data_IF_630346558428
#
_entry.id   IF_630346558428
#
_cell.length_a   1.000
_cell.length_b   1.000
_cell.length_c   1.000
_cell.angle_alpha   90.00
_cell.angle_beta   90.00
_cell.angle_gamma   90.00
#
_symmetry.space_group_name_H-M   'P 1'
#
loop_
_entity.id
_entity.type
_entity.pdbx_description
1 polymer ?
#
# COMPACT_ATOMS: atom_id res chain seq x y z
N UNK A 1 21.34 -3.26 -28.32
CA UNK A 1 20.01 -4.27 -29.03
C UNK A 1 19.44 -4.74 -27.55
N UNK A 2 17.87 -5.01 -26.88
CA UNK A 2 17.33 -5.52 -26.49
C UNK A 2 18.17 -6.34 -24.81
N UNK A 3 18.83 -7.68 -25.93
CA UNK A 3 19.57 -8.83 -25.60
C UNK A 3 20.55 -7.84 -24.99
N UNK A 4 21.59 -6.95 -25.31
CA UNK A 4 22.69 -6.72 -25.07
C UNK A 4 22.03 -5.63 -23.50
N UNK A 5 21.14 -4.86 -23.39
CA UNK A 5 20.81 -4.35 -22.36
C UNK A 5 20.27 -5.02 -21.20
N UNK A 6 19.67 -6.38 -21.31
CA UNK A 6 19.31 -7.61 -20.54
C UNK A 6 20.84 -8.43 -19.79
N UNK A 7 21.77 -8.29 -20.76
CA UNK A 7 22.94 -9.44 -20.47
C UNK A 7 23.89 -8.17 -20.00
N UNK A 8 23.68 -6.95 -20.01
CA UNK A 8 24.46 -6.20 -18.99
C UNK A 8 23.69 -5.98 -17.81
N UNK A 9 22.35 -5.65 -17.49
CA UNK A 9 21.75 -5.83 -16.48
C UNK A 9 22.16 -7.28 -15.25
N UNK A 10 22.01 -8.33 -16.15
CA UNK A 10 22.36 -9.69 -15.27
C UNK A 10 23.97 -9.81 -14.74
N UNK A 11 24.82 -9.23 -15.30
CA UNK A 11 26.20 -8.99 -15.10
C UNK A 11 26.58 -7.99 -14.25
N UNK A 12 25.74 -6.72 -14.23
CA UNK A 12 25.71 -6.06 -12.78
C UNK A 12 25.44 -6.40 -11.76
N UNK A 13 24.06 -7.10 -11.79
CA UNK A 13 23.84 -8.47 -10.45
C UNK A 13 24.18 -8.95 -10.05
N UNK A 14 25.41 -9.91 -11.36
CA UNK A 14 26.10 -11.15 -10.52
C UNK A 14 26.96 -10.33 -9.91
N UNK A 15 27.89 -9.36 -9.98
CA UNK A 15 29.21 -8.54 -9.85
C UNK A 15 28.47 -7.84 -8.48
N UNK A 16 27.03 -7.42 -8.44
CA UNK A 16 26.62 -6.98 -7.02
C UNK A 16 26.71 -8.00 -6.10
N UNK A 17 26.08 -9.15 -6.46
CA UNK A 17 26.08 -10.40 -5.31
C UNK A 17 27.22 -11.30 -4.95
N UNK A 18 28.11 -10.84 -5.93
CA UNK A 18 29.80 -11.47 -5.33
C UNK A 18 30.47 -10.65 -4.70
N UNK A 19 30.15 -9.52 -5.44
CA UNK A 19 30.64 -8.39 -4.12
C UNK A 19 30.70 -8.40 -2.85
N UNK A 20 28.77 -8.58 -2.45
CA UNK A 20 27.80 -8.44 -1.18
C UNK A 20 28.31 -9.40 -0.44
N UNK A 21 28.53 -10.87 -1.11
CA UNK A 21 28.83 -11.78 -0.65
C UNK A 21 30.51 -12.09 -0.11
N UNK A 22 31.16 -11.29 -1.18
CA UNK A 22 32.95 -11.41 -0.55
C UNK A 22 33.34 -10.41 0.45
N UNK A 23 32.01 -9.22 0.76
CA UNK A 23 32.29 -8.24 1.55
C UNK A 23 31.07 -7.98 2.77
N UNK A 24 30.75 -8.78 3.01
CA UNK A 24 29.77 -9.55 4.52
C UNK A 24 29.58 -8.10 5.65
N UNK A 25 31.05 -8.16 5.93
CA UNK A 25 31.42 -7.37 7.40
C UNK A 25 31.18 -5.67 6.59
N UNK A 26 31.68 -5.57 5.51
CA UNK A 26 32.18 -4.12 5.21
C UNK A 26 30.54 -3.85 4.43
N UNK A 27 29.51 -4.53 4.23
CA UNK A 27 27.73 -4.18 3.96
C UNK A 27 27.35 -4.23 5.09
N UNK A 28 27.57 -5.00 6.37
CA UNK A 28 27.13 -4.57 7.69
C UNK A 28 26.90 -3.38 8.00
N UNK A 29 28.69 -2.63 7.91
CA UNK A 29 29.34 -1.79 8.56
C UNK A 29 28.31 -0.64 7.96
N UNK A 30 28.54 -0.81 6.01
CA UNK A 30 27.52 0.59 5.72
C UNK A 30 26.07 0.61 5.34
N UNK A 31 25.30 -0.32 6.42
CA UNK A 31 24.08 -0.57 6.68
C UNK A 31 23.45 0.49 8.10
N UNK A 32 24.73 -0.30 8.84
CA UNK A 32 24.72 0.69 10.37
C UNK A 32 25.42 2.15 10.15
N UNK A 33 25.88 2.50 9.10
CA UNK A 33 25.98 3.94 9.11
C UNK A 33 25.54 4.72 8.05
N UNK A 34 24.50 3.84 6.89
CA UNK A 34 23.24 4.36 6.78
C UNK A 34 22.19 4.84 7.39
N UNK A 35 21.89 3.99 8.13
CA UNK A 35 21.10 3.76 9.62
C UNK A 35 21.38 5.15 10.50
N UNK A 36 22.15 5.36 10.96
CA UNK A 36 23.13 6.53 11.35
C UNK A 36 22.51 8.10 10.52
N UNK A 37 22.76 7.98 9.92
CA UNK A 37 23.24 8.84 8.63
C UNK A 37 21.20 9.22 8.51
N UNK A 38 20.70 7.85 8.06
CA UNK A 38 18.82 8.37 7.75
C UNK A 38 18.43 8.91 9.32
N UNK A 39 18.95 8.80 10.09
CA UNK A 39 18.56 9.49 11.70
C UNK A 39 18.95 10.71 11.81
N UNK A 40 19.75 10.75 11.19
CA UNK A 40 20.38 12.72 11.47
C UNK A 40 20.26 13.44 10.68
N UNK A 41 19.17 14.54 10.79
CA UNK A 41 18.85 15.33 10.61
C UNK A 41 19.28 16.39 8.90
N UNK A 42 20.65 16.23 8.90
CA UNK A 42 21.54 16.77 7.78
C UNK A 42 21.83 15.56 7.18
N UNK A 43 21.88 14.42 7.04
CA UNK A 43 22.59 13.28 6.24
C UNK A 43 21.05 12.90 5.58
N UNK A 44 20.05 13.60 5.50
CA UNK A 44 19.20 12.36 4.55
C UNK A 44 19.34 12.43 3.16
N UNK A 45 20.21 13.67 2.33
CA UNK A 45 20.11 13.33 0.67
C UNK A 45 20.76 12.36 0.42
N UNK A 46 21.73 11.08 0.46
CA UNK A 46 22.03 10.56 0.12
C UNK A 46 20.32 9.14 -0.36
N UNK A 47 19.63 9.17 0.68
CA UNK A 47 17.77 8.46 0.40
C UNK A 47 17.25 9.15 -0.70
N UNK A 48 17.34 10.78 -0.96
CA UNK A 48 16.66 10.87 -1.88
C UNK A 48 17.27 11.12 -3.86
N UNK A 49 18.31 9.74 -3.49
CA UNK A 49 19.28 9.60 -4.95
C UNK A 49 18.40 8.41 -5.59
N UNK A 50 17.99 7.62 -4.68
CA UNK A 50 17.03 6.25 -4.85
C UNK A 50 16.39 6.73 -5.16
N UNK A 51 15.81 5.85 -6.20
CA UNK A 51 13.65 6.11 -6.60
C UNK A 51 13.56 4.80 -7.05
N UNK A 52 12.26 4.15 -6.29
CA UNK A 52 11.66 3.09 -6.52
C UNK A 52 10.18 2.99 -7.09
N UNK A 53 9.65 2.24 -7.58
CA UNK A 53 8.75 2.10 -7.57
C UNK A 53 8.15 0.57 -7.60
N UNK A 54 6.92 0.90 -6.95
CA UNK A 54 5.78 -0.64 -6.54
C UNK A 54 4.41 -0.80 -7.09
N UNK A 55 4.19 -2.09 -7.33
CA UNK A 55 2.22 -2.23 -7.40
C UNK A 55 1.93 -2.30 -6.15
N UNK A 56 1.14 -2.01 -5.59
CA UNK A 56 0.32 -1.99 -4.71
C UNK A 56 -1.19 -2.44 -4.64
N UNK A 57 -1.81 -3.03 -3.69
CA UNK A 57 -2.88 -3.41 -4.07
C UNK A 57 -3.17 -3.72 -2.71
N UNK A 58 -4.52 -2.54 -2.48
CA UNK A 58 -5.15 -2.54 -0.84
C UNK A 58 -6.44 -1.84 -0.88
N UNK A 59 -7.17 -1.75 0.26
CA UNK A 59 -8.36 -1.46 -0.07
C UNK A 59 -8.74 0.34 -0.61
N UNK A 60 -9.42 0.91 -1.07
CA UNK A 60 -9.41 2.23 -1.53
C UNK A 60 -9.44 3.24 0.05
N UNK A 61 -10.06 2.61 1.28
CA UNK A 61 -9.67 3.62 2.65
C UNK A 61 -8.34 3.28 3.01
N UNK A 62 -7.30 2.59 2.64
CA UNK A 62 -5.90 2.34 3.06
C UNK A 62 -5.30 3.12 2.14
N UNK A 63 -5.86 2.86 0.73
CA UNK A 63 -5.04 3.93 -0.20
C UNK A 63 -5.12 5.65 0.09
N UNK A 64 -6.69 6.02 0.20
CA UNK A 64 -7.07 7.31 0.51
C UNK A 64 -5.92 8.01 2.32
N UNK A 65 -5.23 7.04 2.73
CA UNK A 65 -4.13 7.65 4.06
C UNK A 65 -3.20 7.36 3.19
N UNK A 66 -2.32 6.71 2.47
CA UNK A 66 -1.48 6.89 1.68
C UNK A 66 -1.08 7.32 0.82
N UNK A 67 -2.04 8.11 -0.12
CA UNK A 67 -2.10 9.19 -1.08
C UNK A 67 -1.31 10.41 -0.23
N UNK A 68 -1.37 10.49 1.40
CA UNK A 68 -1.44 11.65 2.13
C UNK A 68 -0.04 12.01 2.33
N UNK A 69 1.28 11.16 1.79
CA UNK A 69 2.48 11.11 1.93
C UNK A 69 3.10 11.74 0.88
N UNK A 70 3.93 13.10 1.59
CA UNK A 70 4.57 13.96 0.65
C UNK A 70 5.77 13.34 0.00
N UNK A 71 5.78 13.73 -1.40
CA UNK A 71 7.40 13.32 -2.29
C UNK A 71 6.59 12.21 -3.02
N UNK A 72 5.71 11.22 -2.52
CA UNK A 72 5.19 9.90 -3.02
C UNK A 72 4.41 10.12 -4.34
N UNK A 73 4.43 9.26 -5.43
CA UNK A 73 3.36 9.63 -6.59
C UNK A 73 3.15 8.70 -6.43
N UNK A 74 1.56 8.50 -6.66
CA UNK A 74 0.80 7.31 -6.81
C UNK A 74 -0.36 7.58 -8.48
N UNK A 75 -0.20 6.36 -8.93
CA UNK A 75 -1.07 6.63 -10.26
C UNK A 75 -1.45 5.41 -10.30
N UNK A 76 -2.89 5.38 -9.72
CA UNK A 76 -4.19 4.39 -9.56
C UNK A 76 -4.82 4.11 -10.61
N UNK A 77 -4.90 2.54 -10.81
CA UNK A 77 -6.11 2.16 -11.76
C UNK A 77 -7.38 2.44 -11.70
N UNK A 78 -7.79 3.02 -12.89
CA UNK A 78 -9.53 3.47 -12.82
C UNK A 78 -10.37 2.42 -13.15
N UNK A 79 -11.79 2.80 -11.80
CA UNK A 79 -12.56 1.86 -12.22
C UNK A 79 -13.57 2.50 -12.55
N UNK A 80 -13.13 3.53 -13.74
CA UNK A 80 -14.39 3.89 -14.95
C UNK A 80 -14.48 2.92 -16.26
N UNK A 81 -12.76 1.79 -16.36
CA UNK A 81 -12.62 0.98 -17.23
C UNK A 81 -12.79 -0.48 -16.84
N UNK A 82 -12.72 -0.87 -15.48
CA UNK A 82 -12.83 -1.85 -15.05
C UNK A 82 -14.18 -2.32 -14.85
N UNK A 83 -15.05 -3.41 -15.46
CA UNK A 83 -16.11 -3.85 -14.97
C UNK A 83 -16.42 -5.44 -14.49
N UNK A 84 -15.27 -6.29 -14.48
CA UNK A 84 -14.84 -7.25 -13.94
C UNK A 84 -14.50 -7.93 -12.91
N UNK A 85 -14.79 -8.79 -11.86
CA UNK A 85 -14.37 -8.90 -10.67
C UNK A 85 -14.34 -8.06 -9.55
N UNK A 86 -15.00 -7.58 -8.99
CA UNK A 86 -14.70 -6.77 -7.62
C UNK A 86 -14.53 -7.73 -6.43
N UNK A 87 -13.06 -7.49 -5.63
CA UNK A 87 -12.75 -7.80 -4.98
C UNK A 87 -12.70 -7.03 -3.79
N UNK A 88 -13.19 -7.23 -2.21
CA UNK A 88 -13.10 -6.60 -1.01
C UNK A 88 -12.21 -6.76 -0.22
N UNK A 89 -12.15 -5.86 0.73
CA UNK A 89 -11.47 -6.18 1.71
C UNK A 89 -11.72 -7.16 2.74
N UNK A 90 -11.16 -7.72 3.23
CA UNK A 90 -12.26 -9.15 4.66
C UNK A 90 -11.24 -8.45 6.05
N UNK A 91 -12.15 -7.56 6.35
CA UNK A 91 -11.69 -7.07 7.58
C UNK A 91 -11.38 -8.33 9.18
N UNK A 92 -10.24 -7.87 9.76
CA UNK A 92 -10.23 -8.38 10.76
C UNK A 92 -10.56 -7.49 11.95
N UNK A 93 -11.94 -7.00 12.36
CA UNK A 93 -12.73 -6.50 13.12
C UNK A 93 -12.05 -6.67 14.38
N UNK A 94 -11.98 -4.89 15.17
CA UNK A 94 -11.12 -4.92 16.37
C UNK A 94 -12.31 -4.60 17.37
N UNK A 95 -11.88 -3.95 18.81
CA UNK A 95 -13.07 -3.41 19.67
C UNK A 95 -12.60 -2.20 19.51
N UNK A 96 -13.54 -0.94 20.01
CA UNK A 96 -13.13 -0.12 19.86
C UNK A 96 -12.64 0.82 20.98
N UNK A 97 -11.65 1.25 20.78
CA UNK A 97 -10.21 1.71 21.98
C UNK A 97 -10.46 2.72 22.95
N UNK A 98 -10.61 2.13 24.38
CA UNK A 98 -11.69 3.49 25.38
C UNK A 98 -11.07 4.42 25.76
N UNK A 99 -9.46 4.80 25.13
CA UNK A 99 -9.09 5.70 25.94
C UNK A 99 -8.21 6.44 24.79
N UNK A 100 -8.03 6.27 23.87
CA UNK A 100 -7.35 6.94 22.64
C UNK A 100 -8.46 7.68 21.24
N UNK A 101 -7.82 8.35 20.74
CA UNK A 101 -8.46 9.03 19.95
C UNK A 101 -8.19 8.61 18.36
N UNK A 102 -7.85 7.75 18.05
CA UNK A 102 -6.64 7.10 17.38
C UNK A 102 -6.53 5.62 17.61
N UNK A 103 -6.98 4.51 16.91
CA UNK A 103 -6.39 3.39 16.63
C UNK A 103 -7.63 2.51 17.39
N UNK A 104 -7.46 1.52 17.53
CA UNK A 104 -8.49 -0.15 17.68
C UNK A 104 -7.88 -0.87 18.91
N UNK A 105 -8.46 -1.98 19.93
CA UNK A 105 -8.60 -2.71 20.48
C UNK A 105 -8.10 -3.67 20.29
N UNK A 106 -8.30 -4.37 21.10
CA UNK A 106 -8.27 -6.20 20.95
C UNK A 106 -9.12 -6.91 19.74
N UNK A 107 -8.49 -7.89 19.18
CA UNK A 107 -9.05 -8.51 18.05
C UNK A 107 -10.79 -9.04 18.71
N UNK A 108 -11.87 -8.56 18.02
CA UNK A 108 -13.26 -9.46 18.69
C UNK A 108 -13.29 -10.84 18.28
N UNK A 109 -13.88 -11.74 19.18
CA UNK A 109 -14.21 -12.66 19.14
C UNK A 109 -14.59 -13.56 18.17
N UNK A 110 -14.73 -14.72 17.67
CA UNK A 110 -14.83 -15.78 16.33
C UNK A 110 -16.63 -15.49 16.08
N UNK A 111 -16.98 -15.51 16.92
CA UNK A 111 -18.26 -15.68 16.63
C UNK A 111 -19.01 -13.88 16.08
N UNK A 112 -18.51 -12.92 16.84
CA UNK A 112 -18.92 -11.48 16.44
C UNK A 112 -17.88 -11.69 15.29
N UNK A 113 -16.94 -11.58 15.05
CA UNK A 113 -15.62 -11.73 13.49
C UNK A 113 -16.76 -12.46 12.85
N UNK A 114 -17.19 -13.25 12.95
CA UNK A 114 -18.27 -13.80 11.56
C UNK A 114 -19.23 -13.10 11.65
N UNK A 115 -20.07 -12.67 12.54
CA UNK A 115 -20.94 -11.50 12.30
C UNK A 115 -20.60 -10.58 11.36
N UNK A 116 -19.76 -9.73 11.72
CA UNK A 116 -19.25 -8.99 11.17
C UNK A 116 -19.12 -8.44 10.07
N UNK A 117 -17.97 -9.51 9.59
CA UNK A 117 -17.85 -10.04 8.29
C UNK A 117 -18.86 -10.71 7.07
N UNK A 118 -20.10 -10.98 7.76
CA UNK A 118 -21.17 -11.41 7.27
C UNK A 118 -22.00 -10.33 6.62
N UNK A 119 -22.42 -9.26 7.49
CA UNK A 119 -22.63 -7.72 7.56
C UNK A 119 -22.09 -6.78 6.42
N UNK A 120 -20.37 -7.19 6.70
CA UNK A 120 -19.59 -5.88 5.57
C UNK A 120 -20.09 -6.76 3.95
N UNK A 121 -19.93 -8.00 3.70
CA UNK A 121 -20.02 -8.89 2.55
C UNK A 121 -21.85 -8.46 2.32
N UNK A 122 -23.03 -8.64 3.06
CA UNK A 122 -23.99 -8.37 2.68
C UNK A 122 -24.05 -6.85 1.77
N UNK A 123 -23.86 -5.99 2.72
CA UNK A 123 -23.32 -4.62 2.10
C UNK A 123 -22.84 -4.39 1.17
N UNK A 124 -21.61 -4.98 0.75
CA UNK A 124 -20.40 -4.74 -0.38
C UNK A 124 -21.51 -5.29 -1.43
N UNK A 125 -22.09 -6.89 -1.51
CA UNK A 125 -22.89 -7.24 -2.79
C UNK A 125 -24.16 -6.34 -3.30
N UNK A 126 -24.57 -5.30 -1.81
CA UNK A 126 -25.77 -4.86 -2.26
C UNK A 126 -25.16 -3.40 -3.10
N UNK A 127 -24.00 -3.24 -2.52
CA UNK A 127 -23.41 -2.15 -3.47
C UNK A 127 -23.09 -2.41 -4.75
N UNK A 128 -22.56 -3.68 -4.88
CA UNK A 128 -22.29 -4.12 -6.61
C UNK A 128 -23.49 -4.24 -7.23
N UNK A 129 -24.83 -4.61 -6.39
CA UNK A 129 -26.07 -4.80 -7.17
C UNK A 129 -26.81 -3.07 -7.69
N UNK A 130 -26.55 -2.14 -6.82
CA UNK A 130 -26.87 -1.27 -7.30
C UNK A 130 -26.03 -0.60 -8.39
N UNK A 131 -24.50 -0.78 -8.47
CA UNK A 131 -23.89 -0.13 -9.14
C UNK A 131 -24.27 -0.81 -10.86
N UNK A 132 -24.19 -2.06 -10.57
CA UNK A 132 -25.02 -2.80 -11.76
C UNK A 132 -26.04 -2.33 -12.40
N UNK A 133 -26.57 -2.60 -11.86
CA UNK A 133 -28.63 -1.45 -12.03
C UNK A 133 -28.23 0.11 -12.56
N UNK A 134 -27.52 0.86 -12.17
CA UNK A 134 -27.64 2.07 -12.42
C UNK A 134 -26.64 2.09 -14.03
N UNK A 135 -25.73 0.90 -14.15
CA UNK A 135 -24.91 0.63 -15.29
C UNK A 135 -26.42 0.23 -16.68
N UNK A 136 -27.08 -0.40 -16.19
CA UNK A 136 -28.24 -1.33 -16.82
C UNK A 136 -29.43 -0.27 -17.12
N UNK A 137 -29.30 0.95 -16.57
CA UNK A 137 -30.32 1.69 -16.83
C UNK A 137 -29.47 2.92 -17.56
N UNK A 138 -28.37 2.71 -17.93
CA UNK A 138 -27.90 3.62 -18.79
C UNK A 138 -27.35 4.66 -18.47
N UNK A 139 -26.75 4.74 -17.05
CA UNK A 139 -25.25 5.63 -16.07
C UNK A 139 -24.63 5.26 -16.40
N UNK A 140 -23.52 6.66 -16.71
CA UNK A 140 -22.03 5.99 -16.94
C UNK A 140 -21.50 5.59 -15.78
N UNK A 141 -20.19 4.70 -15.72
CA UNK A 141 -19.33 3.84 -15.12
C UNK A 141 -18.73 4.77 -14.37
N UNK A 142 -18.67 6.19 -14.52
CA UNK A 142 -17.93 7.30 -14.07
C UNK A 142 -18.69 7.67 -12.50
N UNK A 143 -20.04 7.78 -13.19
CA UNK A 143 -20.81 8.24 -12.24
C UNK A 143 -21.23 7.21 -11.07
N UNK A 144 -21.88 6.13 -11.97
CA UNK A 144 -22.11 4.82 -11.18
C UNK A 144 -21.36 4.16 -10.21
N UNK A 145 -20.19 4.32 -9.91
CA UNK A 145 -18.77 4.14 -9.57
C UNK A 145 -18.72 5.00 -7.64
N UNK A 146 -19.99 5.93 -7.69
CA UNK A 146 -19.49 6.08 -6.70
C UNK A 146 -20.38 5.57 -5.84
N UNK A 147 -21.52 4.32 -6.29
CA UNK A 147 -21.72 3.64 -4.75
C UNK A 147 -21.07 2.31 -4.11
N UNK A 148 -19.87 2.01 -5.27
CA UNK A 148 -18.88 0.81 -4.76
C UNK A 148 -18.28 1.69 -3.06
N UNK A 149 -18.56 0.75 -2.35
CA UNK A 149 -17.65 1.14 -0.63
C UNK A 149 -16.05 1.21 -0.83
N UNK A 150 -15.61 1.65 0.03
CA UNK A 150 -14.61 2.16 0.11
C UNK A 150 -13.97 0.93 0.61
N UNK A 151 -14.04 -0.29 1.13
CA UNK A 151 -13.52 -1.32 1.14
C UNK A 151 -13.18 -2.39 -0.05
N UNK A 152 -13.65 -1.50 -1.64
CA UNK A 152 -13.30 -2.12 -2.71
C UNK A 152 -12.19 -2.15 -2.52
N UNK A 153 -11.19 -2.91 -3.24
CA UNK A 153 -10.11 -3.45 -3.42
C UNK A 153 -9.60 -2.76 -4.81
N UNK A 154 -8.04 -1.76 -4.84
CA UNK A 154 -7.35 -0.78 -6.06
C UNK A 154 -6.39 -1.61 -5.83
N UNK A 155 -5.65 -0.98 -6.59
CA UNK A 155 -4.22 -1.23 -7.40
C UNK A 155 -3.68 0.19 -7.83
N UNK A 156 -2.28 0.31 -7.30
CA UNK A 156 -1.87 1.82 -7.84
C UNK A 156 -0.23 0.98 -8.00
N UNK A 157 0.60 1.66 -9.19
CA UNK A 157 1.83 2.20 -9.01
C UNK A 157 2.39 3.45 -8.13
N UNK A 158 2.90 2.62 -7.28
CA UNK A 158 3.31 3.94 -6.16
C UNK A 158 5.42 4.23 -6.07
N UNK A 159 5.49 5.62 -6.75
CA UNK A 159 6.61 6.06 -6.95
C UNK A 159 7.48 6.91 -5.87
N UNK A 160 8.95 6.55 -5.75
CA UNK A 160 9.27 7.69 -4.93
C UNK A 160 10.71 7.43 -4.50
N UNK A 161 11.45 8.40 -3.65
CA UNK A 161 12.90 8.28 -3.16
C UNK A 161 12.73 7.16 -2.39
N UNK A 162 13.61 6.72 -1.73
CA UNK A 162 13.88 5.79 -0.29
C UNK A 162 13.84 6.31 0.95
N UNK A 163 14.18 7.92 0.63
CA UNK A 163 13.63 9.03 1.88
C UNK A 163 12.37 8.77 1.76
N UNK A 164 11.59 9.04 0.78
CA UNK A 164 10.38 9.64 1.11
C UNK A 164 9.13 8.00 1.31
N UNK A 165 10.16 7.12 1.32
CA UNK A 165 9.17 5.64 1.36
C UNK A 165 9.46 5.49 3.27
N UNK A 166 11.14 5.59 3.64
CA UNK A 166 11.21 5.88 5.05
C UNK A 166 10.34 6.38 6.24
N UNK A 167 10.10 7.74 5.32
CA UNK A 167 9.13 8.83 6.24
C UNK A 167 7.73 8.39 6.26
N UNK A 168 7.49 7.63 5.09
CA UNK A 168 6.32 6.83 5.27
C UNK A 168 5.97 5.86 5.96
N UNK A 169 6.77 4.70 6.04
CA UNK A 169 6.99 3.78 6.87
C UNK A 169 7.47 4.17 9.02
N UNK A 170 8.08 4.94 9.01
CA UNK A 170 8.44 5.73 10.29
C UNK A 170 6.90 6.65 11.18
N UNK A 171 5.90 6.89 10.06
CA UNK A 171 4.95 7.38 10.31
C UNK A 171 3.98 6.46 10.55
N UNK A 172 3.91 4.84 9.40
CA UNK A 172 2.89 4.16 9.82
C UNK A 172 3.25 2.42 10.56
N UNK A 173 4.63 2.82 10.80
CA UNK A 173 4.75 1.68 11.80
C UNK A 173 4.55 1.85 13.45
N UNK A 174 3.94 3.24 13.42
CA UNK A 174 3.72 3.55 15.13
C UNK A 174 2.43 2.87 15.34
N UNK A 175 2.46 2.67 17.08
CA UNK A 175 1.90 2.06 17.37
C UNK A 175 0.71 2.52 17.80
N UNK A 176 0.25 3.78 17.43
CA UNK A 176 -1.14 4.13 17.28
C UNK A 176 -1.50 4.46 15.74
N UNK A 177 -1.00 3.73 14.73
CA UNK A 177 -1.76 3.46 13.80
C UNK A 177 -2.72 2.85 13.36
N UNK A 178 -3.40 3.01 12.66
CA UNK A 178 -4.94 1.96 12.03
C UNK A 178 -3.62 0.86 11.16
N UNK A 179 -4.21 -0.20 11.86
CA UNK A 179 -3.43 -1.66 11.72
C UNK A 179 -3.64 -1.59 10.05
N UNK A 180 -3.88 -1.30 9.09
CA UNK A 180 -4.23 -1.84 7.90
C UNK A 180 -3.53 -0.88 7.05
N UNK A 181 -2.64 0.11 7.49
CA UNK A 181 -2.01 1.17 6.84
C UNK A 181 -0.77 0.87 7.28
#
# INVERSE_FOLDING_TARGET
TAADFDDFCNDVQANIREYLDGNKECVETLIEQMWDWRNTPTHDTPFNHGFFSFEVKAPIFVARHLVKHEYLIMSEYSRRYITDDVEFYRHTYRTKAEDVKQGSGGVVDDDMQGYLQAVSREGAKASVDRYNHMIEMGASPEQARGELPVNLMTSWTWSGTLGAFANMCKLRLSSDTQAET
#
